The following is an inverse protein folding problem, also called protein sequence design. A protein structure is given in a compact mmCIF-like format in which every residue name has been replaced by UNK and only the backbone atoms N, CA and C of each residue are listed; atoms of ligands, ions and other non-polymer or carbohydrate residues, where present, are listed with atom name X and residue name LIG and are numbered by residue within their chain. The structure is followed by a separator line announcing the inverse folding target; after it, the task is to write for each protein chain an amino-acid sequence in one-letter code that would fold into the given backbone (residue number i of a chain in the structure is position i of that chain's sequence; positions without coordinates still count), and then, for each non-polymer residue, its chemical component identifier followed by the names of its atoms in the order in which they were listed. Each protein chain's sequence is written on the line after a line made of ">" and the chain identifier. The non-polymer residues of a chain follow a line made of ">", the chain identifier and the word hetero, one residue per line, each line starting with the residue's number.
data_IF_880284991218
#
_entry.id   IF_880284991218
#
_cell.length_a   1.000
_cell.length_b   1.000
_cell.length_c   1.000
_cell.angle_alpha   90.00
_cell.angle_beta   90.00
_cell.angle_gamma   90.00
#
_symmetry.space_group_name_H-M   'P 1'
#
loop_
_entity.id
_entity.type
_entity.pdbx_description
1 polymer ?
#
# COMPACT_ATOMS: atom_id res chain seq x y z
N UNK A 1 0.11 -27.16 -7.75
CA UNK A 1 0.35 -28.42 -8.03
C UNK A 1 -0.36 -29.34 -7.02
N UNK A 2 -0.51 -30.21 -7.37
CA UNK A 2 -1.13 -31.38 -6.34
C UNK A 2 -0.57 -32.25 -5.28
N UNK A 3 0.74 -31.39 -4.57
CA UNK A 3 1.35 -32.21 -3.40
C UNK A 3 0.40 -32.36 -2.03
N UNK A 4 -0.80 -30.87 -1.82
CA UNK A 4 -1.32 -30.78 -1.07
C UNK A 4 -2.61 -31.19 -0.86
N UNK A 5 -3.08 -31.85 -2.27
CA UNK A 5 -4.34 -32.14 -2.07
C UNK A 5 -4.27 -33.61 -2.46
N UNK A 6 -3.00 -34.23 -2.49
CA UNK A 6 -2.68 -35.94 -2.06
C UNK A 6 -2.27 -35.91 -0.67
N UNK A 7 -1.79 -35.37 0.03
CA UNK A 7 -1.54 -35.15 1.12
C UNK A 7 -2.57 -35.32 2.55
N UNK A 8 -3.62 -34.61 1.88
CA UNK A 8 -4.93 -34.39 2.61
C UNK A 8 -6.13 -34.90 2.04
N UNK A 9 -6.05 -35.78 0.61
CA UNK A 9 -7.54 -36.34 -0.21
C UNK A 9 -8.28 -35.31 -0.58
N UNK A 10 -7.89 -33.82 -0.73
CA UNK A 10 -8.64 -33.40 -1.31
C UNK A 10 -9.06 -33.79 -2.99
N UNK A 11 -10.17 -34.23 -2.87
CA UNK A 11 -10.91 -34.88 -4.31
C UNK A 11 -12.04 -33.87 -5.22
N UNK A 12 -12.14 -34.00 -6.38
CA UNK A 12 -13.26 -33.66 -6.67
C UNK A 12 -13.94 -34.82 -7.82
N UNK A 13 -15.25 -34.90 -8.16
CA UNK A 13 -15.57 -35.83 -9.39
C UNK A 13 -15.48 -34.94 -10.63
N UNK A 14 -14.89 -35.30 -12.11
CA UNK A 14 -15.17 -34.50 -12.93
C UNK A 14 -16.11 -35.03 -13.72
N UNK A 15 -16.23 -34.19 -15.61
CA UNK A 15 -17.34 -34.78 -15.99
C UNK A 15 -17.51 -35.90 -16.48
N UNK A 16 -16.24 -37.05 -16.78
CA UNK A 16 -16.08 -38.50 -16.52
C UNK A 16 -16.37 -39.13 -15.72
N UNK A 17 -17.01 -38.24 -14.60
CA UNK A 17 -16.82 -39.43 -13.69
C UNK A 17 -15.68 -39.97 -12.60
N UNK A 18 -14.84 -39.53 -13.23
CA UNK A 18 -13.25 -39.92 -12.68
C UNK A 18 -12.92 -38.76 -11.29
N UNK A 19 -12.31 -39.68 -10.06
CA UNK A 19 -11.95 -38.98 -9.09
C UNK A 19 -10.61 -38.21 -9.41
N UNK A 20 -10.89 -37.25 -9.09
CA UNK A 20 -9.32 -36.46 -9.31
C UNK A 20 -8.89 -35.44 -8.46
N UNK A 21 -7.63 -35.48 -8.02
CA UNK A 21 -7.37 -34.34 -7.10
C UNK A 21 -7.12 -32.68 -7.44
N UNK A 22 -7.40 -32.01 -6.43
CA UNK A 22 -7.19 -30.42 -7.12
C UNK A 22 -6.17 -30.03 -7.14
N UNK A 23 -5.85 -29.00 -8.20
CA UNK A 23 -4.55 -28.30 -8.51
C UNK A 23 -4.75 -27.16 -7.35
N UNK A 24 -3.54 -26.73 -6.72
CA UNK A 24 -3.54 -25.77 -5.91
C UNK A 24 -2.12 -24.71 -6.10
N UNK A 25 -2.34 -24.17 -5.89
CA UNK A 25 -1.46 -22.68 -5.81
C UNK A 25 -1.58 -22.11 -4.38
N UNK A 26 -0.66 -21.35 -3.56
CA UNK A 26 -0.40 -20.72 -2.63
C UNK A 26 0.51 -19.21 -2.41
N UNK A 27 -0.02 -18.22 -2.11
CA UNK A 27 1.08 -16.99 -2.44
C UNK A 27 1.10 -16.28 -0.65
N UNK A 28 1.98 -15.75 0.00
CA UNK A 28 2.06 -14.78 0.61
C UNK A 28 2.55 -13.31 0.65
N UNK A 29 2.27 -12.66 1.43
CA UNK A 29 3.10 -11.01 1.53
C UNK A 29 2.73 -10.96 3.25
N UNK A 30 3.75 -10.33 3.68
CA UNK A 30 4.27 -10.00 5.25
C UNK A 30 4.47 -8.75 5.08
N UNK A 31 5.19 -8.06 6.33
CA UNK A 31 5.03 -7.41 6.92
C UNK A 31 6.85 -6.94 6.46
N UNK A 32 7.30 -7.65 6.14
CA UNK A 32 8.52 -7.81 5.18
C UNK A 32 8.71 -6.63 3.98
N UNK A 33 6.96 -6.79 3.03
CA UNK A 33 7.19 -5.99 2.36
C UNK A 33 7.23 -4.72 2.23
N UNK A 34 6.84 -4.09 3.74
CA UNK A 34 7.49 -2.67 3.75
C UNK A 34 8.34 -2.34 4.43
N UNK A 35 9.79 -3.50 4.91
CA UNK A 35 10.86 -3.16 5.05
C UNK A 35 11.60 -3.41 3.98
N UNK A 36 10.88 -3.38 2.33
CA UNK A 36 11.80 -3.79 1.57
C UNK A 36 11.36 -2.45 1.13
N UNK A 37 10.21 -1.75 0.72
CA UNK A 37 9.92 -0.42 0.33
C UNK A 37 10.41 0.72 0.67
N UNK A 38 11.16 0.55 2.35
CA UNK A 38 12.21 1.59 3.06
C UNK A 38 13.35 1.53 2.33
N UNK A 39 14.05 0.03 1.82
CA UNK A 39 15.68 -0.31 2.19
C UNK A 39 15.31 0.59 0.17
N UNK A 40 14.48 0.33 -0.29
CA UNK A 40 14.47 0.35 -2.01
C UNK A 40 13.88 2.26 -2.08
N UNK A 41 13.38 2.77 -1.69
CA UNK A 41 12.69 3.92 -1.79
C UNK A 41 13.64 5.28 -0.73
N UNK A 42 14.08 4.67 0.59
CA UNK A 42 14.96 5.48 1.79
C UNK A 42 16.10 6.09 1.23
N UNK A 43 16.63 7.41 1.60
CA UNK A 43 17.39 8.14 1.02
C UNK A 43 18.40 8.74 2.73
N UNK A 44 19.33 9.55 2.41
CA UNK A 44 19.96 10.14 3.60
C UNK A 44 19.07 10.85 4.40
N UNK A 45 18.23 11.41 4.16
CA UNK A 45 17.56 12.43 4.85
C UNK A 45 16.38 11.42 5.26
N UNK A 46 16.37 10.42 4.96
CA UNK A 46 15.49 9.17 5.84
C UNK A 46 14.32 8.84 4.82
N UNK A 47 12.97 8.59 5.09
CA UNK A 47 12.03 7.85 4.84
C UNK A 47 11.84 8.60 3.62
N UNK A 48 11.69 7.68 2.23
CA UNK A 48 10.82 8.25 1.37
C UNK A 48 9.14 6.76 0.82
N UNK A 49 8.68 7.70 0.97
CA UNK A 49 7.04 6.73 0.80
C UNK A 49 6.34 6.91 -0.27
N UNK A 50 6.09 6.13 -1.41
CA UNK A 50 5.29 5.74 -2.57
C UNK A 50 3.88 6.79 -2.31
N UNK A 51 3.70 7.43 -3.18
CA UNK A 51 2.40 8.66 -2.92
C UNK A 51 1.03 7.73 -2.61
N UNK A 52 0.83 6.60 -2.98
CA UNK A 52 -0.32 5.57 -2.39
C UNK A 52 -0.88 5.40 -1.29
N UNK A 53 0.74 5.02 -0.50
CA UNK A 53 0.79 4.59 0.95
C UNK A 53 1.33 5.70 1.73
N UNK A 54 1.95 6.28 1.75
CA UNK A 54 2.47 8.04 2.12
C UNK A 54 1.26 8.13 3.01
N UNK A 55 1.20 8.13 4.60
CA UNK A 55 -0.23 8.88 5.65
C UNK A 55 -0.23 10.24 5.32
N UNK A 56 0.72 11.08 4.76
CA UNK A 56 0.32 12.50 4.52
C UNK A 56 0.62 12.50 2.63
N UNK A 57 0.43 12.83 2.06
CA UNK A 57 0.63 13.20 0.62
C UNK A 57 1.51 14.42 0.50
N UNK A 58 0.68 15.22 0.88
CA UNK A 58 0.70 16.66 0.89
C UNK A 58 1.00 17.79 2.20
N UNK A 59 2.42 18.24 2.69
CA UNK A 59 2.38 19.27 3.69
C UNK A 59 2.60 20.60 3.34
N UNK A 60 1.68 21.46 3.91
CA UNK A 60 1.84 22.75 3.85
C UNK A 60 1.85 23.50 4.92
N UNK A 61 3.56 24.07 4.49
CA UNK A 61 3.92 25.02 5.76
C UNK A 61 3.94 26.45 5.13
N UNK A 62 3.45 26.96 5.90
CA UNK A 62 3.26 28.61 5.78
C UNK A 62 4.39 29.25 6.43
N UNK A 63 4.67 29.91 5.65
CA UNK A 63 5.98 31.30 6.15
C UNK A 63 5.21 32.16 7.01
N UNK A 64 5.72 32.53 7.74
CA UNK A 64 4.65 33.54 8.45
C UNK A 64 5.67 34.98 8.24
N UNK A 65 4.95 35.53 7.78
CA UNK A 65 5.80 37.37 8.39
C UNK A 65 4.24 37.96 9.42
N UNK A 66 4.83 38.95 10.42
CA UNK A 66 3.34 39.19 11.04
C UNK A 66 2.56 40.31 10.24
N UNK A 67 3.59 41.15 9.62
CA UNK A 67 2.45 42.20 8.20
C UNK A 67 1.32 41.05 7.59
N UNK A 68 1.84 40.02 7.29
CA UNK A 68 0.86 38.82 6.10
C UNK A 68 0.45 38.25 6.80
N UNK A 69 0.41 37.67 8.27
CA UNK A 69 0.01 36.80 8.79
C UNK A 69 -1.16 35.98 8.54
N UNK A 70 -2.47 36.53 8.25
CA UNK A 70 -3.27 36.59 7.77
C UNK A 70 -3.96 35.98 6.58
N UNK A 71 -3.00 36.60 5.61
CA UNK A 71 -3.09 36.62 4.23
C UNK A 71 -2.68 35.60 3.79
N UNK A 72 -2.00 34.73 4.72
CA UNK A 72 -1.08 33.44 4.07
C UNK A 72 -1.79 32.53 4.57
N UNK A 73 -1.84 32.54 5.75
CA UNK A 73 -2.60 31.60 6.46
C UNK A 73 -4.24 31.31 5.96
N UNK A 74 -4.91 32.43 5.48
CA UNK A 74 -5.80 32.24 4.58
C UNK A 74 -6.06 31.73 3.11
N UNK A 75 -4.77 32.14 2.44
CA UNK A 75 -4.54 31.29 0.98
C UNK A 75 -3.99 30.03 1.60
N UNK A 76 -3.64 29.63 2.57
CA UNK A 76 -2.81 27.98 2.78
C UNK A 76 -4.24 27.73 3.52
N UNK A 77 -4.99 27.64 3.98
CA UNK A 77 -6.32 27.05 4.14
C UNK A 77 -7.53 26.95 2.54
N UNK A 78 -7.35 27.98 2.39
CA UNK A 78 -7.96 27.71 0.56
C UNK A 78 -7.44 26.69 -0.06
N UNK A 79 -5.84 26.73 -0.16
CA UNK A 79 -4.92 25.37 -0.73
C UNK A 79 -5.37 23.99 -0.29
N UNK A 80 -5.54 24.28 1.00
CA UNK A 80 -5.63 22.70 1.59
C UNK A 80 -7.12 22.28 1.52
N UNK A 81 -8.29 23.46 1.77
CA UNK A 81 -8.81 22.54 1.13
C UNK A 81 -9.70 21.77 -0.34
N UNK A 82 -8.57 22.87 -1.33
CA UNK A 82 -8.51 22.59 -2.89
C UNK A 82 -7.88 20.81 -2.72
N UNK A 83 -7.09 20.41 -1.81
CA UNK A 83 -6.17 19.47 -1.73
C UNK A 83 -6.83 18.37 -1.09
N UNK A 84 -8.06 19.07 -0.61
CA UNK A 84 -8.55 17.56 0.89
C UNK A 84 -9.43 16.88 -0.97
N UNK A 85 -9.07 15.29 -1.21
CA UNK A 85 -9.80 14.63 -2.09
C UNK A 85 -11.07 14.02 -0.85
#
# INVERSE_FOLDING_TARGET
>A
GQNFSKAFDITFLDKNKKKQHVWQTSWGLSTRSIGIMLAIHGDDKGLVLPPKVASTQVVIVPIIFEKEREKVLKKAREIKNKLKG
#
